data_IF_879783827925
#
_entry.id   IF_879783827925
#
_cell.length_a   1.000
_cell.length_b   1.000
_cell.length_c   1.000
_cell.angle_alpha   90.00
_cell.angle_beta   90.00
_cell.angle_gamma   90.00
#
_symmetry.space_group_name_H-M   'P 1'
#
loop_
_entity.id
_entity.type
_entity.pdbx_description
1 polymer ?
#
# COMPACT_ATOMS: atom_id res chain seq x y z
N UNK A 1 38.43 -8.87 22.73
CA UNK A 1 37.80 -7.55 23.35
C UNK A 1 37.34 -6.26 22.04
N UNK A 2 38.37 -6.01 21.73
CA UNK A 2 38.21 -4.84 20.38
C UNK A 2 37.42 -5.29 19.20
N UNK A 3 36.80 -6.31 18.87
CA UNK A 3 36.23 -7.15 17.53
C UNK A 3 34.45 -6.99 18.57
N UNK A 4 34.39 -7.13 20.14
CA UNK A 4 33.09 -7.44 20.65
C UNK A 4 32.55 -6.09 21.04
N UNK A 5 33.90 -5.25 21.15
CA UNK A 5 33.41 -3.71 20.74
C UNK A 5 32.98 -3.00 19.63
N UNK A 6 33.44 -3.36 18.71
CA UNK A 6 33.51 -3.23 17.69
C UNK A 6 31.63 -3.50 17.26
N UNK A 7 31.34 -4.88 17.56
CA UNK A 7 30.09 -5.51 17.38
C UNK A 7 29.14 -4.77 18.27
N UNK A 8 29.67 -4.30 19.64
CA UNK A 8 28.39 -3.83 20.15
C UNK A 8 27.90 -2.12 19.71
N UNK A 9 29.22 -1.61 19.14
CA UNK A 9 29.21 -0.29 18.31
C UNK A 9 28.20 -0.29 17.13
N UNK A 10 28.65 -1.08 16.20
CA UNK A 10 27.76 -1.33 15.15
C UNK A 10 26.48 -1.72 15.34
N UNK A 11 26.16 -2.78 16.08
CA UNK A 11 25.09 -2.74 16.55
C UNK A 11 23.94 -2.03 17.02
N UNK A 12 24.50 -0.91 18.13
CA UNK A 12 24.21 0.57 18.71
C UNK A 12 23.87 1.34 17.15
N UNK A 13 24.83 1.47 16.43
CA UNK A 13 24.64 2.62 15.11
C UNK A 13 22.77 1.96 15.10
N UNK A 14 23.63 0.64 14.24
CA UNK A 14 21.85 0.50 13.63
C UNK A 14 20.80 0.43 14.38
N UNK A 15 20.46 0.21 15.55
CA UNK A 15 19.49 0.35 16.46
C UNK A 15 19.07 1.34 16.27
N UNK A 16 19.92 2.53 16.54
CA UNK A 16 19.48 4.24 16.48
C UNK A 16 18.77 4.36 14.75
N UNK A 17 19.92 4.08 13.82
CA UNK A 17 19.37 4.17 12.54
C UNK A 17 18.16 3.55 12.19
N UNK A 18 17.37 2.65 12.63
CA UNK A 18 16.58 1.98 12.72
C UNK A 18 15.60 2.13 13.24
N UNK A 19 15.70 2.85 14.75
CA UNK A 19 14.76 3.61 15.55
C UNK A 19 14.36 5.11 14.46
N UNK A 20 15.34 5.70 13.88
CA UNK A 20 15.30 6.84 13.11
C UNK A 20 14.64 6.91 12.11
N UNK A 21 14.94 5.48 11.44
CA UNK A 21 14.40 5.86 9.93
C UNK A 21 13.33 4.88 9.82
N UNK A 22 13.55 3.60 10.57
CA UNK A 22 11.79 2.80 10.81
C UNK A 22 11.31 2.57 11.82
N UNK A 23 10.90 3.33 12.70
CA UNK A 23 10.12 3.14 13.74
C UNK A 23 8.80 3.97 13.16
N UNK A 24 8.17 2.94 13.82
CA UNK A 24 6.51 3.37 13.81
C UNK A 24 5.98 4.55 13.55
N UNK A 25 6.50 5.32 14.54
CA UNK A 25 6.35 6.84 14.18
C UNK A 25 6.95 7.50 13.26
N UNK A 26 8.71 7.08 13.22
CA UNK A 26 9.14 7.83 11.29
C UNK A 26 8.10 7.60 10.54
N UNK A 27 8.00 6.30 10.55
CA UNK A 27 7.27 5.54 9.37
C UNK A 27 5.62 6.24 9.31
N UNK A 28 5.16 6.62 10.22
CA UNK A 28 3.45 7.09 10.13
C UNK A 28 4.10 8.76 9.91
N UNK A 29 4.50 9.32 10.37
CA UNK A 29 4.76 10.66 9.88
C UNK A 29 5.61 10.63 8.57
N UNK A 30 6.16 10.14 7.74
CA UNK A 30 6.18 10.25 6.38
C UNK A 30 5.30 9.88 5.67
N UNK A 31 4.57 8.98 5.83
CA UNK A 31 2.82 8.74 5.13
C UNK A 31 2.05 9.97 5.31
N UNK A 32 1.83 10.39 6.62
CA UNK A 32 1.36 11.71 6.98
C UNK A 32 1.95 12.86 6.21
N UNK A 33 2.84 12.85 6.08
CA UNK A 33 3.58 14.26 5.18
C UNK A 33 3.13 14.00 3.54
N UNK A 34 3.76 12.49 2.82
CA UNK A 34 2.87 12.82 1.61
C UNK A 34 1.11 12.79 1.40
N UNK A 35 0.76 12.06 2.34
CA UNK A 35 -0.89 12.36 2.56
C UNK A 35 -0.87 13.84 3.12
N UNK A 36 -0.62 14.47 2.91
CA UNK A 36 -0.58 16.39 3.84
C UNK A 36 -0.09 16.70 2.73
N UNK A 37 0.91 16.76 1.70
CA UNK A 37 1.16 17.22 0.56
C UNK A 37 -0.13 16.95 -0.53
N UNK A 38 -0.94 15.63 -0.47
CA UNK A 38 -1.42 15.01 -1.33
C UNK A 38 -3.04 16.32 -1.53
N UNK A 39 -3.41 16.34 0.13
CA UNK A 39 -4.69 16.37 0.62
C UNK A 39 -4.80 18.18 0.31
N UNK A 40 -3.67 18.58 0.71
CA UNK A 40 -3.18 20.17 0.34
C UNK A 40 -3.74 20.62 -1.49
N UNK A 41 -4.12 19.59 -2.38
CA UNK A 41 -3.89 19.69 -3.09
C UNK A 41 -5.96 20.27 -3.68
N UNK A 42 -6.43 21.26 -3.16
CA UNK A 42 -7.34 21.23 -3.12
C UNK A 42 -7.84 21.75 -4.80
N UNK A 43 -8.49 20.84 -5.31
CA UNK A 43 -9.29 21.28 -6.85
C UNK A 43 -10.69 20.57 -6.86
N UNK A 44 -11.51 21.53 -6.71
CA UNK A 44 -12.66 20.97 -7.91
C UNK A 44 -13.75 20.25 -7.57
N UNK A 45 -13.97 19.92 -6.22
CA UNK A 45 -15.05 19.60 -5.24
C UNK A 45 -15.26 17.74 -5.84
N UNK A 46 -13.50 17.54 -5.77
CA UNK A 46 -13.29 16.18 -5.71
C UNK A 46 -12.93 15.60 -4.65
N UNK A 47 -13.85 14.62 -3.74
CA UNK A 47 -13.97 14.43 -2.21
C UNK A 47 -13.42 12.69 -2.25
N UNK A 48 -13.58 12.19 -3.04
CA UNK A 48 -13.16 10.69 -3.40
C UNK A 48 -12.02 10.37 -3.35
N UNK A 49 -11.35 9.32 -2.50
CA UNK A 49 -10.85 8.46 -2.93
C UNK A 49 -10.80 6.98 -3.09
N UNK A 50 -10.27 6.80 -4.68
CA UNK A 50 -9.95 5.59 -5.51
C UNK A 50 -9.39 4.56 -4.47
N UNK A 51 -9.17 3.29 -4.38
CA UNK A 51 -8.42 2.71 -3.99
C UNK A 51 -8.34 1.29 -4.80
N UNK A 52 -7.41 0.84 -5.22
CA UNK A 52 -7.36 -0.41 -5.93
C UNK A 52 -6.29 -1.43 -5.22
N UNK A 53 -6.12 -2.54 -4.81
CA UNK A 53 -5.23 -3.72 -4.82
C UNK A 53 -5.83 -5.32 -4.83
N UNK A 54 -5.77 -6.38 -4.04
CA UNK A 54 -5.95 -7.45 -4.43
C UNK A 54 -7.07 -7.76 -3.83
N UNK A 55 -7.83 -7.02 -3.40
CA UNK A 55 -8.80 -6.89 -2.20
C UNK A 55 -10.21 -7.98 -2.61
N UNK A 56 -10.83 -8.48 -1.64
CA UNK A 56 -11.87 -8.94 -1.68
C UNK A 56 -11.79 -10.77 -2.41
N UNK A 57 -10.69 -11.15 -1.96
CA UNK A 57 -10.18 -12.52 -2.26
C UNK A 57 -10.16 -13.61 -1.18
N UNK A 58 -10.21 -12.90 0.24
CA UNK A 58 -9.95 -13.81 1.59
C UNK A 58 -8.80 -14.03 1.59
N UNK A 59 -7.75 -12.70 1.22
CA UNK A 59 -6.39 -12.81 1.74
C UNK A 59 -6.37 -11.81 2.91
N UNK A 60 -6.37 -12.27 4.28
CA UNK A 60 -5.85 -11.58 5.39
C UNK A 60 -4.98 -10.57 5.14
N UNK A 61 -3.62 -10.86 4.34
CA UNK A 61 -2.77 -9.84 4.32
C UNK A 61 -3.33 -8.59 3.73
N UNK A 62 -3.75 -8.74 2.06
CA UNK A 62 -4.56 -7.59 1.79
C UNK A 62 -5.55 -6.75 1.99
N UNK A 63 -6.00 -7.89 2.67
CA UNK A 63 -7.40 -7.27 3.84
C UNK A 63 -7.05 -6.22 4.88
N UNK A 64 -5.84 -7.01 5.38
CA UNK A 64 -5.48 -5.95 6.82
C UNK A 64 -4.45 -4.55 6.02
N UNK A 65 -4.10 -4.74 4.78
CA UNK A 65 -3.90 -3.68 3.96
C UNK A 65 -4.86 -2.58 3.65
N UNK A 66 -5.60 -2.75 3.24
CA UNK A 66 -7.17 -2.28 3.47
C UNK A 66 -7.52 -1.63 4.25
N UNK A 67 -7.12 -2.32 5.38
CA UNK A 67 -7.97 -1.50 6.78
C UNK A 67 -6.96 -0.53 7.28
N UNK A 68 -5.61 -1.18 7.13
CA UNK A 68 -5.11 0.35 7.53
C UNK A 68 -4.76 1.69 6.68
N UNK A 69 -5.00 1.32 5.59
CA UNK A 69 -5.19 2.29 4.48
C UNK A 69 -6.71 3.19 4.61
N UNK A 70 -7.37 2.65 4.95
CA UNK A 70 -8.89 3.09 5.63
C UNK A 70 -8.80 3.80 6.60
N UNK A 71 -8.24 3.31 7.97
CA UNK A 71 -7.67 3.71 9.27
C UNK A 71 -7.18 4.97 9.00
N UNK A 72 -6.08 4.98 8.41
CA UNK A 72 -5.04 6.15 8.16
C UNK A 72 -5.25 7.30 7.79
N UNK A 73 -6.09 6.84 6.75
CA UNK A 73 -7.50 8.02 5.86
C UNK A 73 -8.57 8.95 6.64
N UNK A 74 -9.36 8.31 7.37
CA UNK A 74 -10.13 8.23 8.17
C UNK A 74 -9.89 9.11 9.64
N UNK A 75 -8.55 8.85 10.12
CA UNK A 75 -7.81 10.02 10.79
C UNK A 75 -7.52 11.02 10.40
N UNK A 76 -7.06 11.52 8.94
CA UNK A 76 -6.77 12.63 8.67
C UNK A 76 -7.75 13.21 8.09
N UNK A 77 -8.62 12.25 7.20
CA UNK A 77 -10.24 13.90 7.21
C UNK A 77 -11.04 12.65 7.10
N UNK A 78 -12.08 12.56 8.41
CA UNK A 78 -13.52 11.83 8.60
C UNK A 78 -13.98 11.95 6.97
N UNK A 79 -14.06 13.15 6.33
CA UNK A 79 -15.39 13.04 5.41
C UNK A 79 -14.92 12.66 4.44
N UNK A 80 -13.74 12.05 3.89
CA UNK A 80 -13.15 11.11 2.72
C UNK A 80 -14.38 10.20 2.40
N UNK A 81 -14.78 10.19 0.91
CA UNK A 81 -15.68 9.03 0.77
C UNK A 81 -14.68 8.25 -0.29
N UNK A 82 -14.48 7.02 -0.13
CA UNK A 82 -13.96 5.74 -0.56
C UNK A 82 -14.57 4.75 -1.81
N UNK A 83 -13.72 4.72 -2.68
CA UNK A 83 -14.37 3.88 -4.15
C UNK A 83 -13.21 3.30 -3.73
N UNK A 84 -13.43 1.57 -3.85
CA UNK A 84 -12.41 0.69 -3.73
C UNK A 84 -12.73 -0.66 -4.72
N UNK A 85 -11.75 -1.12 -5.48
CA UNK A 85 -11.70 -1.95 -6.13
C UNK A 85 -11.48 -3.22 -5.37
N UNK A 86 -12.36 -4.00 -5.71
CA UNK A 86 -12.58 -5.41 -5.19
C UNK A 86 -13.29 -6.62 -5.68
N UNK A 87 -12.80 -7.58 -6.10
CA UNK A 87 -13.32 -8.95 -6.22
C UNK A 87 -14.68 -9.46 -6.02
N UNK A 88 -15.07 -8.97 -4.39
CA UNK A 88 -16.42 -9.44 -3.93
C UNK A 88 -17.01 -7.78 -3.32
N UNK A 89 -17.41 -6.83 -3.90
CA UNK A 89 -17.51 -5.90 -3.53
C UNK A 89 -18.52 -5.75 -2.86
N UNK A 90 -19.60 -6.96 -2.35
CA UNK A 90 -20.41 -6.86 -1.32
C UNK A 90 -19.87 -7.10 0.07
N UNK A 91 -19.10 -7.57 0.25
CA UNK A 91 -18.49 -7.88 1.52
C UNK A 91 -17.93 -7.29 1.40
N UNK A 92 -16.80 -6.43 0.78
CA UNK A 92 -16.15 -5.16 1.49
C UNK A 92 -16.63 -4.00 1.66
N UNK A 93 -18.12 -3.56 1.38
CA UNK A 93 -18.50 -3.29 1.90
C UNK A 93 -19.22 -2.69 2.82
N UNK A 94 -19.44 -4.25 3.36
CA UNK A 94 -20.50 -4.50 4.59
C UNK A 94 -18.66 -4.63 5.88
N UNK A 95 -17.71 -4.91 5.25
CA UNK A 95 -16.51 -5.07 6.45
C UNK A 95 -16.25 -3.87 6.73
N UNK A 96 -15.92 -2.82 5.39
CA UNK A 96 -15.25 -1.73 5.53
C UNK A 96 -15.63 -0.70 5.44
N UNK A 97 -17.39 -0.90 5.56
CA UNK A 97 -18.36 0.50 5.70
C UNK A 97 -17.59 1.53 4.71
N UNK A 98 -17.20 1.05 3.31
CA UNK A 98 -17.03 1.52 2.17
C UNK A 98 -17.83 1.73 0.66
N UNK A 99 -17.36 2.28 -0.64
CA UNK A 99 -18.30 2.06 -1.43
C UNK A 99 -17.12 1.15 -2.07
N UNK A 100 -17.65 -0.02 -2.56
CA UNK A 100 -16.60 -0.82 -3.38
C UNK A 100 -17.59 -1.49 -4.82
N UNK A 101 -16.81 -1.91 -5.85
CA UNK A 101 -16.89 -2.27 -7.22
C UNK A 101 -15.93 -2.86 -7.96
N UNK A 102 -16.62 -3.94 -8.72
CA UNK A 102 -16.14 -4.84 -9.44
C UNK A 102 -14.77 -4.77 -9.80
N UNK A 103 -13.72 -5.36 -9.71
CA UNK A 103 -12.22 -5.06 -10.24
C UNK A 103 -12.25 -4.74 -11.70
N UNK A 104 -12.57 -5.27 -12.27
CA UNK A 104 -12.81 -6.06 -13.92
C UNK A 104 -13.59 -4.59 -14.17
N UNK A 105 -15.01 -3.71 -13.89
CA UNK A 105 -15.75 -3.03 -14.15
C UNK A 105 -15.44 -1.84 -14.34
N UNK A 106 -14.38 -1.70 -15.54
CA UNK A 106 -13.28 -0.38 -16.29
C UNK A 106 -14.16 0.99 -16.54
N UNK A 107 -15.37 0.97 -17.17
CA UNK A 107 -16.52 1.91 -16.83
C UNK A 107 -16.38 2.73 -15.30
N UNK A 108 -16.65 1.58 -14.70
CA UNK A 108 -16.80 2.04 -13.25
C UNK A 108 -15.50 2.69 -12.72
N UNK A 109 -15.07 2.08 -12.75
CA UNK A 109 -13.13 2.50 -12.59
C UNK A 109 -12.72 4.11 -13.74
N UNK A 110 -13.39 4.54 -14.83
CA UNK A 110 -12.74 5.61 -15.81
C UNK A 110 -14.18 7.03 -14.71
N UNK A 111 -14.96 6.23 -14.17
CA UNK A 111 -16.26 7.42 -13.68
C UNK A 111 -15.62 8.04 -12.71
N UNK A 112 -14.98 6.62 -11.82
CA UNK A 112 -14.44 7.30 -10.48
C UNK A 112 -13.01 7.85 -10.80
N UNK A 113 -12.22 7.91 -11.40
CA UNK A 113 -10.78 8.36 -11.76
C UNK A 113 -10.91 9.84 -12.13
N UNK A 114 -12.21 10.01 -12.88
CA UNK A 114 -12.47 11.44 -13.46
C UNK A 114 -13.11 12.73 -11.74
N UNK A 115 -13.60 11.92 -10.87
CA UNK A 115 -13.57 12.30 -9.82
C UNK A 115 -13.24 12.58 -8.85
N UNK A 116 -12.02 11.68 -8.81
CA UNK A 116 -11.14 11.01 -7.87
C UNK A 116 -10.32 12.44 -7.09
N UNK A 117 -10.35 12.98 -5.47
CA UNK A 117 -8.88 13.28 -5.06
C UNK A 117 -7.97 12.67 -5.85
N UNK A 118 -7.55 11.80 -5.47
CA UNK A 118 -6.32 11.14 -5.49
C UNK A 118 -6.61 9.35 -5.56
N UNK A 119 -5.74 9.00 -6.48
CA UNK A 119 -5.87 7.33 -6.60
C UNK A 119 -4.77 6.49 -5.95
N UNK A 120 -5.09 5.55 -4.74
CA UNK A 120 -4.26 4.56 -4.29
C UNK A 120 -4.02 3.13 -5.08
N UNK A 121 -2.70 3.11 -5.37
CA UNK A 121 -2.60 1.58 -5.69
C UNK A 121 -2.09 1.39 -4.64
N UNK A 122 -2.59 0.30 -3.39
CA UNK A 122 -2.67 -0.26 -1.98
C UNK A 122 -1.84 -1.40 -1.69
N UNK A 123 -0.33 -1.05 -1.56
CA UNK A 123 0.05 -2.28 -0.62
C UNK A 123 0.48 -3.29 -1.20
N UNK A 124 1.13 -4.26 -0.77
CA UNK A 124 1.73 -6.03 -1.45
C UNK A 124 2.21 -5.68 -2.53
N UNK A 125 2.65 -7.19 -3.31
CA UNK A 125 3.64 -6.95 -4.65
C UNK A 125 2.90 -7.30 -5.18
N UNK A 126 1.95 -5.93 -6.07
CA UNK A 126 1.04 -5.85 -7.14
C UNK A 126 1.87 -5.76 -8.26
N UNK A 127 3.41 -4.84 -8.55
CA UNK A 127 4.30 -4.67 -9.08
C UNK A 127 5.16 -5.30 -9.60
N UNK A 128 4.47 -7.11 -9.89
CA UNK A 128 5.15 -8.20 -10.66
C UNK A 128 4.30 -8.93 -11.58
N UNK A 129 5.54 -9.88 -12.69
CA UNK A 129 4.76 -11.28 -13.46
C UNK A 129 5.44 -12.05 -13.42
N UNK A 130 5.35 -12.75 -12.06
CA UNK A 130 5.78 -14.14 -11.98
C UNK A 130 4.77 -14.89 -11.14
N UNK A 131 3.30 -14.17 -10.90
CA UNK A 131 2.12 -15.03 -11.06
C UNK A 131 1.26 -14.71 -12.32
N UNK A 132 0.91 -13.59 -12.85
CA UNK A 132 0.79 -13.16 -13.83
C UNK A 132 1.09 -12.13 -14.48
N UNK A 133 1.17 -11.97 -15.14
CA UNK A 133 1.95 -10.58 -16.16
C UNK A 133 0.63 -10.01 -16.54
N UNK A 134 -0.74 -10.93 -16.68
CA UNK A 134 -1.92 -9.85 -17.02
C UNK A 134 -2.59 -9.07 -15.90
N UNK A 135 -2.28 -9.82 -14.21
CA UNK A 135 -1.94 -8.68 -13.33
C UNK A 135 -1.31 -7.14 -12.89
N UNK A 136 -0.14 -7.64 -13.57
CA UNK A 136 0.57 -6.54 -13.82
C UNK A 136 0.14 -5.67 -14.88
N UNK A 137 -0.14 -5.78 -15.86
CA UNK A 137 -0.95 -4.97 -17.19
C UNK A 137 -2.22 -4.26 -16.13
N UNK A 138 -2.94 -5.09 -15.64
CA UNK A 138 -3.82 -4.13 -15.14
C UNK A 138 -3.47 -3.14 -14.06
N UNK A 139 -3.01 -3.71 -13.31
CA UNK A 139 -2.92 -2.26 -12.50
C UNK A 139 -1.66 -1.19 -12.98
N UNK A 140 -0.74 -1.51 -13.80
CA UNK A 140 -0.05 -0.78 -15.01
C UNK A 140 -1.64 0.43 -15.74
N UNK A 141 -2.13 -0.23 -16.01
CA UNK A 141 -3.68 0.07 -16.64
C UNK A 141 -4.14 0.95 -15.54
N UNK A 142 -4.17 1.02 -14.34
CA UNK A 142 -5.10 1.49 -13.77
C UNK A 142 -4.19 2.73 -13.35
N UNK A 143 -3.00 2.93 -13.06
CA UNK A 143 -1.88 3.79 -12.70
C UNK A 143 -2.23 5.13 -13.96
N UNK A 144 -2.01 4.55 -15.63
CA UNK A 144 -1.95 5.28 -16.32
C UNK A 144 -3.06 6.21 -16.36
N UNK A 145 -4.58 5.33 -16.46
CA UNK A 145 -5.98 5.89 -16.69
C UNK A 145 -5.81 6.93 -15.50
N UNK A 146 -5.67 6.39 -14.35
CA UNK A 146 -6.18 7.57 -12.97
C UNK A 146 -5.38 9.15 -13.68
N UNK A 147 -4.04 9.10 -13.90
CA UNK A 147 -3.25 10.29 -14.75
C UNK A 147 -3.66 11.21 -15.34
N UNK A 148 -4.32 9.79 -16.68
CA UNK A 148 -5.21 10.23 -17.81
C UNK A 148 -6.30 11.04 -17.61
N UNK A 149 -6.72 11.29 -16.16
CA UNK A 149 -8.17 11.28 -16.41
C UNK A 149 -7.22 13.23 -15.07
N UNK A 150 -6.23 13.15 -14.69
CA UNK A 150 -5.89 14.02 -14.01
C UNK A 150 -5.97 13.67 -12.33
N UNK A 151 -6.13 12.49 -11.89
CA UNK A 151 -6.08 12.22 -10.80
C UNK A 151 -5.05 12.15 -10.22
N UNK A 152 -3.69 12.75 -9.21
CA UNK A 152 -2.98 12.16 -8.31
C UNK A 152 -2.89 10.81 -8.25
N UNK A 153 -1.77 10.26 -8.45
CA UNK A 153 -1.47 8.42 -8.29
C UNK A 153 -0.40 8.16 -7.41
N UNK A 154 -0.86 7.69 -6.21
CA UNK A 154 0.49 7.10 -4.94
C UNK A 154 -0.16 5.76 -5.03
N UNK A 155 1.51 4.58 -5.31
CA UNK A 155 1.96 3.86 -4.81
C UNK A 155 1.91 3.49 -3.59
N UNK A 156 1.13 2.88 -2.51
CA UNK A 156 1.06 3.16 -1.49
C UNK A 156 1.80 1.86 -0.60
N UNK A 157 2.80 1.44 0.30
CA UNK A 157 3.36 0.42 1.14
C UNK A 157 3.76 -1.04 0.09
N UNK A 158 4.44 -0.17 -1.22
CA UNK A 158 4.51 -1.40 -2.36
C UNK A 158 5.80 -2.32 -1.76
N UNK A 159 5.39 -3.52 -2.40
CA UNK A 159 6.55 -4.39 -2.76
C UNK A 159 6.54 -4.33 -4.28
N UNK A 160 7.92 -3.78 -4.98
CA UNK A 160 8.14 -4.12 -6.66
C UNK A 160 8.98 -5.61 -7.11
N UNK A 161 8.64 -5.84 -7.81
CA UNK A 161 9.25 -6.76 -8.43
C UNK A 161 9.17 -8.48 -7.38
N UNK A 162 9.53 -9.11 -8.15
CA UNK A 162 10.62 -9.56 -9.61
C UNK A 162 9.49 -9.28 -10.75
N UNK A 163 10.17 -8.32 -11.72
CA UNK A 163 9.80 -8.01 -13.42
C UNK A 163 10.61 -8.99 -14.10
N UNK A 164 10.14 -10.04 -14.48
CA UNK A 164 11.49 -11.14 -14.99
C UNK A 164 11.05 -10.33 -16.78
N UNK A 165 10.04 -10.14 -17.56
CA UNK A 165 10.53 -10.18 -18.79
C UNK A 165 10.61 -8.83 -19.00
N UNK A 166 11.56 -8.66 -19.99
CA UNK A 166 12.12 -7.19 -20.55
C UNK A 166 10.81 -6.12 -21.22
N UNK A 167 10.05 -6.97 -22.07
CA UNK A 167 8.83 -6.19 -22.31
C UNK A 167 8.50 -5.57 -21.49
N UNK A 168 7.94 -6.22 -20.40
CA UNK A 168 7.23 -5.82 -18.98
C UNK A 168 7.96 -4.58 -18.47
N UNK A 169 9.04 -4.69 -17.75
CA UNK A 169 10.28 -4.10 -17.17
C UNK A 169 10.03 -2.27 -18.03
N UNK A 170 10.05 -2.58 -19.46
CA UNK A 170 10.38 -1.03 -19.83
C UNK A 170 8.78 -0.46 -20.19
N UNK A 171 8.03 -1.51 -20.13
CA UNK A 171 6.17 -0.83 -19.70
C UNK A 171 5.92 -0.33 -18.57
N UNK A 172 6.43 -1.11 -17.05
CA UNK A 172 6.36 -0.71 -15.63
C UNK A 172 6.91 0.47 -15.60
N UNK A 173 8.39 0.67 -16.22
CA UNK A 173 9.41 1.59 -15.72
C UNK A 173 8.42 2.82 -16.30
N UNK A 174 7.85 2.91 -17.72
CA UNK A 174 7.37 4.21 -18.67
C UNK A 174 6.28 4.40 -17.81
N UNK A 175 5.54 3.63 -17.37
CA UNK A 175 4.19 4.53 -16.67
C UNK A 175 4.34 4.35 -15.51
N UNK A 176 5.05 4.29 -14.38
CA UNK A 176 5.55 4.26 -13.54
C UNK A 176 6.00 6.00 -13.54
N UNK A 177 7.21 6.03 -14.39
CA UNK A 177 7.82 7.33 -14.55
C UNK A 177 6.47 8.28 -15.36
N UNK A 178 5.78 8.35 -15.90
CA UNK A 178 4.86 8.96 -16.20
C UNK A 178 3.72 9.47 -15.61
N UNK A 179 2.95 8.37 -14.77
CA UNK A 179 1.80 8.11 -14.08
C UNK A 179 1.58 8.03 -12.88
N UNK A 180 3.03 7.90 -12.19
CA UNK A 180 2.63 8.27 -10.74
C UNK A 180 3.47 9.33 -10.27
N UNK A 181 2.50 9.64 -8.86
CA UNK A 181 3.24 10.81 -8.42
C UNK A 181 4.32 10.78 -6.81
N UNK A 182 3.97 9.58 -6.39
CA UNK A 182 4.75 9.03 -5.19
C UNK A 182 4.37 7.62 -5.07
N UNK A 183 5.63 6.87 -4.40
CA UNK A 183 5.77 5.80 -3.92
C UNK A 183 6.32 5.37 -2.78
N UNK A 184 5.70 4.82 -1.99
CA UNK A 184 6.24 5.26 -0.69
C UNK A 184 6.36 2.88 -0.93
N UNK A 185 7.75 2.48 -0.48
CA UNK A 185 7.95 1.04 -0.34
C UNK A 185 8.27 0.47 0.66
N UNK A 186 8.11 -0.88 1.33
CA UNK A 186 8.23 -1.34 2.56
C UNK A 186 8.98 -1.74 2.71
N UNK A 187 10.21 -2.30 1.83
CA UNK A 187 11.40 -2.78 2.06
C UNK A 187 12.41 -2.44 0.87
N UNK A 188 13.83 -2.36 1.40
CA UNK A 188 14.89 -1.71 0.37
C UNK A 188 15.48 -2.30 -0.64
N UNK A 189 14.82 -3.87 -0.88
CA UNK A 189 15.14 -4.55 -2.13
C UNK A 189 13.93 -4.09 -3.27
N UNK A 190 12.71 -3.60 -3.00
CA UNK A 190 11.70 -2.53 -4.06
C UNK A 190 12.48 -1.61 -4.47
N UNK A 191 13.35 -1.05 -3.47
CA UNK A 191 14.31 0.13 -4.06
C UNK A 191 15.07 -0.21 -4.90
N UNK A 192 15.56 -0.83 -5.18
CA UNK A 192 17.06 -1.52 -5.72
C UNK A 192 15.98 -1.90 -7.30
N UNK A 193 14.93 -2.65 -7.20
CA UNK A 193 14.29 -3.00 -8.09
C UNK A 193 14.02 -1.71 -8.72
N UNK A 194 13.19 -0.58 -8.16
CA UNK A 194 12.92 0.87 -9.01
C UNK A 194 14.44 1.08 -9.55
N UNK A 195 15.46 1.35 -8.91
CA UNK A 195 16.78 1.71 -9.37
C UNK A 195 17.14 0.66 -10.46
N UNK A 196 16.91 -0.15 -10.53
CA UNK A 196 17.06 -1.00 -11.96
C UNK A 196 16.40 -0.83 -13.17
N UNK A 197 14.91 -0.85 -12.82
CA UNK A 197 13.86 -0.22 -14.07
C UNK A 197 13.88 1.24 -14.33
N UNK A 198 15.35 1.71 -13.70
CA UNK A 198 15.06 3.51 -14.29
C UNK A 198 13.86 4.46 -13.76
N UNK A 199 13.18 3.63 -12.49
CA UNK A 199 12.44 4.70 -12.47
C UNK A 199 12.82 5.49 -11.02
N UNK A 200 12.40 7.18 -11.96
CA UNK A 200 13.64 8.58 -11.37
C UNK A 200 12.30 9.74 -10.79
N UNK A 201 11.37 9.73 -11.64
CA UNK A 201 10.62 10.55 -11.95
C UNK A 201 9.41 10.98 -10.95
N UNK A 202 8.56 9.90 -9.69
CA UNK A 202 8.04 9.77 -8.71
C UNK A 202 8.88 10.35 -7.16
N UNK A 203 8.28 10.86 -6.48
CA UNK A 203 8.99 10.97 -5.11
C UNK A 203 8.56 9.54 -4.51
N UNK A 204 9.97 8.80 -4.20
CA UNK A 204 10.29 7.58 -3.42
C UNK A 204 10.79 7.91 -2.07
N UNK A 205 9.92 7.25 -1.60
CA UNK A 205 10.27 7.17 0.00
C UNK A 205 9.79 5.46 0.60
N UNK A 206 11.23 5.38 1.08
CA UNK A 206 11.13 4.19 2.02
C UNK A 206 10.36 4.11 3.35
N UNK A 207 9.55 2.83 3.71
CA UNK A 207 9.31 2.81 4.89
C UNK A 207 9.00 1.40 5.23
N UNK A 208 7.82 1.30 5.74
CA UNK A 208 7.55 -0.40 6.03
C UNK A 208 5.82 -0.57 5.46
N UNK A 209 5.73 -2.08 6.06
CA UNK A 209 4.47 -2.40 5.51
C UNK A 209 3.36 -1.64 5.89
N UNK A 210 2.25 -1.39 5.54
CA UNK A 210 1.26 -0.33 5.83
C UNK A 210 0.67 -1.09 7.23
N UNK A 211 0.52 -2.56 7.37
CA UNK A 211 -0.23 -3.21 8.43
C UNK A 211 0.51 -3.20 9.83
N UNK A 212 1.55 -2.51 9.97
CA UNK A 212 2.43 -2.16 10.87
C UNK A 212 1.48 -1.45 12.20
N UNK A 213 1.60 -0.30 11.29
CA UNK A 213 0.26 1.08 12.06
C UNK A 213 -1.23 0.09 12.45
N UNK A 214 -1.84 -0.65 12.36
CA UNK A 214 -2.89 -1.27 13.13
C UNK A 214 -2.46 -1.86 14.37
N UNK A 215 -3.77 -1.36 15.30
CA UNK A 215 -2.99 -1.97 16.28
C UNK A 215 -3.73 -3.75 16.53
N UNK A 216 -2.77 -4.00 17.52
CA UNK A 216 -2.94 -5.79 18.10
C UNK A 216 -4.88 -5.83 18.13
N UNK A 217 -5.23 -7.60 17.86
CA UNK A 217 -6.91 -7.83 18.31
C UNK A 217 -6.86 -7.41 19.85
N UNK A 218 -7.45 -7.17 20.40
CA UNK A 218 -8.52 -7.21 21.78
C UNK A 218 -8.08 -8.52 22.06
N UNK A 219 -7.40 -8.80 23.46
CA UNK A 219 -7.41 -10.11 24.19
C UNK A 219 -8.46 -10.75 23.81
N UNK A 220 -9.85 -10.29 24.45
CA UNK A 220 -11.08 -10.97 23.92
C UNK A 220 -11.32 -11.52 22.50
N UNK A 221 -10.89 -10.81 21.39
CA UNK A 221 -11.11 -11.22 20.20
C UNK A 221 -9.99 -12.57 19.72
N UNK A 222 -8.59 -12.30 20.71
CA UNK A 222 -7.75 -13.20 20.51
C UNK A 222 -8.54 -14.92 20.97
N UNK A 223 -8.80 -14.83 22.40
CA UNK A 223 -8.97 -16.03 22.93
C UNK A 223 -10.38 -16.49 22.37
N UNK A 224 -11.37 -15.46 21.81
CA UNK A 224 -12.34 -15.90 21.41
C UNK A 224 -12.30 -17.15 20.04
N UNK A 225 -11.37 -16.34 19.20
CA UNK A 225 -10.52 -17.29 17.68
C UNK A 225 -9.99 -18.17 18.36
N UNK A 226 -9.36 -18.33 19.66
CA UNK A 226 -7.94 -19.67 19.98
C UNK A 226 -8.87 -20.89 20.84
N UNK A 227 -10.35 -20.47 21.18
CA UNK A 227 -11.09 -21.08 21.84
C UNK A 227 -12.37 -21.53 20.43
N UNK A 228 -12.43 -20.91 19.72
CA UNK A 228 -13.45 -21.57 18.26
C UNK A 228 -12.74 -22.28 17.73
N UNK A 229 -11.08 -22.17 17.34
CA UNK A 229 -10.20 -23.26 17.02
C UNK A 229 -10.07 -24.70 17.62
N UNK A 230 -10.43 -24.66 18.98
CA UNK A 230 -9.20 -25.32 19.96
C UNK A 230 -8.06 -25.37 20.27
N UNK A 231 -7.32 -24.14 20.25
CA UNK A 231 -6.44 -23.91 20.58
C UNK A 231 -5.74 -23.22 21.55
N UNK A 232 -5.14 -24.19 22.73
CA UNK A 232 -5.01 -23.63 24.21
C UNK A 232 -4.21 -22.31 24.31
N UNK A 233 -5.13 -20.84 24.76
CA UNK A 233 -4.37 -19.79 24.87
C UNK A 233 -3.40 -20.01 25.39
N UNK A 234 -2.75 -20.82 26.45
CA UNK A 234 -1.34 -21.09 27.10
C UNK A 234 -0.03 -21.76 26.89
N UNK A 235 -0.67 -22.16 25.09
CA UNK A 235 0.20 -22.93 24.55
C UNK A 235 1.77 -22.35 23.77
N UNK A 236 2.79 -22.88 23.71
CA UNK A 236 3.93 -22.47 23.58
C UNK A 236 3.51 -22.99 21.57
N UNK A 237 3.31 -21.38 21.09
CA UNK A 237 3.72 -21.38 20.06
C UNK A 237 4.81 -21.09 19.19
N UNK A 238 5.31 -21.74 18.23
CA UNK A 238 6.40 -21.08 17.37
C UNK A 238 5.96 -20.47 16.40
#
# INVERSE_FOLDING_TARGET
>A
QAIADLRKTMGQRLYEKAKKEFSIEATVQRQLEIYDSILRYEKNGRDRVVICGAYGRGNAGDDAILLAILTELRSIDPDLSFQVFSRNPMETRQTYRVNAFYTFHIWKAIYYFKRAKFFINGGGSLMQDVTSYRSLWFYLWTLATAKHYGCPVIMYGCGIGPIRNNGNRARAARVMNRSVDSITLRDPDSLKELEVLGVTEPKIALSADTTVSLPPASPDIIDGILDSRGIPANGNYI
#
